data_IF_834141410623
#
_entry.id   IF_834141410623
#
_cell.length_a   1.000
_cell.length_b   1.000
_cell.length_c   1.000
_cell.angle_alpha   90.00
_cell.angle_beta   90.00
_cell.angle_gamma   90.00
#
_symmetry.space_group_name_H-M   'P 1'
#
loop_
_entity.id
_entity.type
_entity.pdbx_description
1 polymer ?
#
# COMPACT_ATOMS: atom_id res chain seq x y z
N UNK A 1 -25.40 49.83 17.24
CA UNK A 1 -26.17 48.92 17.98
C UNK A 1 -25.99 47.92 17.08
N UNK A 2 -24.99 46.68 17.25
CA UNK A 2 -25.35 45.55 16.30
C UNK A 2 -26.66 44.63 16.15
N UNK A 3 -27.75 44.65 16.48
CA UNK A 3 -28.89 44.05 17.20
C UNK A 3 -30.03 45.24 17.43
N UNK A 4 -30.67 44.91 16.12
CA UNK A 4 -31.82 46.24 16.32
C UNK A 4 -33.35 45.55 15.69
N UNK A 5 -34.31 46.52 16.37
CA UNK A 5 -35.78 46.04 16.05
C UNK A 5 -36.56 46.66 15.11
N UNK A 6 -36.26 46.25 13.94
CA UNK A 6 -37.04 47.02 12.36
C UNK A 6 -38.37 47.09 12.96
N UNK A 7 -39.04 48.43 12.87
CA UNK A 7 -40.85 47.95 12.65
C UNK A 7 -40.97 49.04 11.41
N UNK A 8 -41.90 47.97 10.59
CA UNK A 8 -42.69 49.06 9.45
C UNK A 8 -43.97 48.60 9.70
N UNK A 9 -44.82 49.39 9.15
CA UNK A 9 -46.39 48.89 8.74
C UNK A 9 -46.67 48.47 7.25
N UNK A 10 -47.57 47.56 7.13
CA UNK A 10 -47.25 47.16 5.87
C UNK A 10 -48.94 47.30 5.21
N UNK A 11 -48.76 47.28 3.78
CA UNK A 11 -50.47 47.67 3.25
C UNK A 11 -51.67 47.54 3.73
N UNK A 12 -51.65 46.54 4.58
CA UNK A 12 -52.78 46.84 4.95
C UNK A 12 -52.62 47.51 7.06
N UNK A 13 -51.81 48.22 7.00
CA UNK A 13 -51.89 49.29 7.92
C UNK A 13 -51.71 48.41 9.72
N UNK A 14 -50.51 46.88 9.29
CA UNK A 14 -50.63 46.09 10.46
C UNK A 14 -49.37 46.64 11.05
N UNK A 15 -48.69 46.86 12.02
CA UNK A 15 -47.47 47.03 12.44
C UNK A 15 -46.58 45.63 12.10
N UNK A 16 -45.97 45.67 11.51
CA UNK A 16 -44.78 44.46 11.50
C UNK A 16 -43.70 45.08 12.56
N UNK A 17 -42.90 44.36 13.18
CA UNK A 17 -41.21 44.33 13.78
C UNK A 17 -40.57 43.06 13.21
N UNK A 18 -39.05 43.51 13.21
CA UNK A 18 -38.08 42.19 13.23
C UNK A 18 -36.81 42.51 13.38
N UNK A 19 -35.81 41.50 13.89
CA UNK A 19 -34.80 41.62 14.20
C UNK A 19 -33.53 41.32 13.67
N UNK A 20 -32.86 42.68 13.06
CA UNK A 20 -31.69 42.94 12.25
C UNK A 20 -30.52 42.70 13.29
N UNK A 21 -29.61 41.90 12.58
CA UNK A 21 -28.43 42.03 12.76
C UNK A 21 -27.76 42.81 12.04
N UNK A 22 -26.65 43.78 12.52
CA UNK A 22 -25.74 44.03 10.98
C UNK A 22 -24.24 44.21 11.91
N UNK A 23 -23.48 43.95 11.58
CA UNK A 23 -21.78 43.77 11.75
C UNK A 23 -21.26 44.17 10.85
N UNK A 24 -20.18 44.78 11.36
CA UNK A 24 -19.00 45.18 10.77
C UNK A 24 -17.74 44.62 11.19
N UNK A 25 -17.18 43.46 10.12
CA UNK A 25 -15.98 43.28 10.82
C UNK A 25 -14.46 43.41 10.12
N UNK A 26 -13.49 43.71 10.59
CA UNK A 26 -12.03 44.42 10.06
C UNK A 26 -11.31 43.10 9.88
N UNK A 27 -11.04 42.76 8.53
CA UNK A 27 -10.03 41.11 8.64
C UNK A 27 -8.78 42.27 9.02
N UNK A 28 -7.55 40.86 9.10
CA UNK A 28 -6.29 41.09 9.06
C UNK A 28 -5.70 42.20 8.20
N UNK A 29 -5.91 41.89 6.97
CA UNK A 29 -5.76 42.58 6.00
C UNK A 29 -6.01 44.13 5.57
N UNK A 30 -7.00 44.57 6.73
CA UNK A 30 -7.48 45.89 6.70
C UNK A 30 -8.73 46.07 6.32
N UNK A 31 -9.19 45.60 5.58
CA UNK A 31 -10.74 45.26 4.50
C UNK A 31 -11.65 45.52 5.72
N UNK A 32 -12.48 45.82 5.49
CA UNK A 32 -13.78 45.85 5.81
C UNK A 32 -15.06 44.82 5.42
N UNK A 33 -15.30 43.98 6.10
CA UNK A 33 -16.93 43.27 5.98
C UNK A 33 -18.02 43.64 6.84
N UNK A 34 -19.05 44.00 5.87
CA UNK A 34 -20.71 44.45 6.31
C UNK A 34 -21.26 43.72 6.30
N UNK A 35 -22.11 42.80 7.30
CA UNK A 35 -22.87 41.87 6.88
C UNK A 35 -24.30 42.12 7.90
N UNK A 36 -25.12 42.50 7.09
CA UNK A 36 -26.60 42.80 7.51
C UNK A 36 -27.30 41.94 7.10
N UNK A 37 -28.14 40.97 8.32
CA UNK A 37 -29.03 39.64 8.60
C UNK A 37 -29.86 40.31 8.88
N UNK A 38 -31.45 39.44 8.54
CA UNK A 38 -32.45 39.06 9.71
C UNK A 38 -32.18 38.25 10.46
N UNK A 39 -32.36 38.29 11.81
CA UNK A 39 -32.49 37.21 12.99
C UNK A 39 -33.32 35.81 12.42
N UNK A 40 -33.04 34.23 12.56
CA UNK A 40 -33.50 33.52 12.29
C UNK A 40 -34.87 33.37 13.37
N UNK A 41 -34.50 34.11 14.42
CA UNK A 41 -35.24 33.82 15.62
C UNK A 41 -35.75 35.10 16.80
N UNK A 42 -36.77 35.13 16.13
CA UNK A 42 -37.49 36.62 16.27
C UNK A 42 -37.59 37.08 17.78
N UNK A 43 -36.71 37.16 18.47
CA UNK A 43 -36.20 37.22 20.37
C UNK A 43 -35.07 38.61 20.29
N UNK A 44 -34.97 39.23 21.19
CA UNK A 44 -33.55 40.04 21.18
C UNK A 44 -32.54 39.00 21.29
N UNK A 45 -32.58 38.23 22.45
CA UNK A 45 -31.93 37.26 23.42
C UNK A 45 -30.89 36.37 21.88
N UNK A 46 -32.40 35.91 20.72
CA UNK A 46 -32.10 35.12 19.44
C UNK A 46 -31.20 36.11 18.38
N UNK A 47 -31.53 37.38 18.32
CA UNK A 47 -30.75 38.05 17.45
C UNK A 47 -29.34 38.60 18.11
N UNK A 48 -28.85 38.63 19.40
CA UNK A 48 -27.43 38.70 19.98
C UNK A 48 -26.54 37.30 20.03
N UNK A 49 -27.66 36.22 20.10
CA UNK A 49 -26.92 35.06 19.87
C UNK A 49 -26.41 34.78 18.11
N UNK A 50 -27.50 35.04 17.47
CA UNK A 50 -26.94 34.91 15.94
C UNK A 50 -25.89 36.09 15.79
N UNK A 51 -26.12 37.21 15.96
CA UNK A 51 -24.73 38.32 16.13
C UNK A 51 -23.32 37.69 16.59
N UNK A 52 -23.34 36.85 17.70
CA UNK A 52 -21.98 36.36 18.07
C UNK A 52 -21.89 35.08 16.88
N UNK A 53 -22.71 34.30 16.53
CA UNK A 53 -21.93 32.92 15.37
C UNK A 53 -21.63 34.02 14.42
N UNK A 54 -22.74 35.10 13.60
CA UNK A 54 -21.91 35.72 12.71
C UNK A 54 -20.95 36.26 12.92
N UNK A 55 -20.48 36.84 13.73
CA UNK A 55 -19.10 37.27 14.38
C UNK A 55 -17.91 36.49 14.50
N UNK A 56 -18.04 34.73 14.87
CA UNK A 56 -17.45 33.91 14.92
C UNK A 56 -16.95 33.62 13.33
N UNK A 57 -17.88 33.69 12.74
CA UNK A 57 -17.92 32.53 11.18
C UNK A 57 -16.94 33.59 10.21
N UNK A 58 -17.31 35.01 10.52
CA UNK A 58 -16.55 36.13 10.09
C UNK A 58 -15.23 36.08 10.41
N UNK A 59 -14.60 35.97 11.65
CA UNK A 59 -13.33 35.83 12.22
C UNK A 59 -12.64 34.56 11.97
N UNK A 60 -13.53 33.26 11.62
CA UNK A 60 -12.80 32.12 11.24
C UNK A 60 -13.02 31.85 10.19
N UNK A 61 -13.57 32.70 8.91
CA UNK A 61 -13.12 32.43 7.46
C UNK A 61 -14.12 31.89 6.66
N UNK A 62 -15.46 31.19 7.73
CA UNK A 62 -16.50 30.76 7.00
C UNK A 62 -17.64 31.16 7.07
N UNK A 63 -18.06 32.59 6.90
CA UNK A 63 -18.95 33.60 6.22
C UNK A 63 -19.08 33.26 4.72
N UNK A 64 -20.49 33.28 4.54
CA UNK A 64 -20.93 32.68 3.20
C UNK A 64 -20.19 31.59 2.62
N UNK A 65 -19.48 30.93 3.45
CA UNK A 65 -19.29 29.32 3.07
C UNK A 65 -20.72 28.47 3.28
N UNK A 66 -20.99 27.78 2.23
CA UNK A 66 -22.24 26.99 2.59
C UNK A 66 -21.76 25.69 3.44
N UNK A 67 -22.13 26.26 4.72
CA UNK A 67 -22.20 24.78 5.74
C UNK A 67 -22.35 23.66 4.97
N UNK A 68 -21.75 23.07 3.46
CA UNK A 68 -21.70 21.65 3.60
C UNK A 68 -21.85 20.62 4.19
N UNK A 69 -22.82 20.28 4.37
CA UNK A 69 -23.20 19.43 5.90
C UNK A 69 -21.70 17.71 5.47
N UNK A 70 -20.48 18.00 6.63
CA UNK A 70 -19.79 17.39 6.65
C UNK A 70 -20.39 15.54 5.75
N UNK A 71 -20.12 14.75 4.96
CA UNK A 71 -20.56 14.04 4.39
C UNK A 71 -20.53 12.45 5.72
N UNK A 72 -21.56 11.64 5.53
CA UNK A 72 -21.01 10.47 5.39
C UNK A 72 -19.78 9.31 5.00
N UNK A 73 -19.20 8.65 6.21
CA UNK A 73 -18.28 7.74 5.48
C UNK A 73 -18.63 7.07 4.31
N UNK A 74 -19.72 6.33 3.90
CA UNK A 74 -20.78 5.62 3.18
C UNK A 74 -20.74 6.75 1.32
N UNK A 75 -21.24 8.26 2.03
CA UNK A 75 -20.96 9.11 0.73
C UNK A 75 -19.74 9.39 0.35
N UNK A 76 -18.58 9.43 0.92
CA UNK A 76 -17.73 9.80 0.56
C UNK A 76 -16.47 8.85 0.42
N UNK A 77 -16.82 7.67 0.25
CA UNK A 77 -16.67 6.23 -0.39
C UNK A 77 -16.19 6.25 -1.93
N UNK A 78 -17.67 6.77 -2.08
CA UNK A 78 -17.22 6.74 -3.83
C UNK A 78 -15.98 7.90 -4.41
N UNK A 79 -16.17 8.70 -3.66
CA UNK A 79 -15.43 10.08 -4.00
C UNK A 79 -14.13 9.22 -4.08
N UNK A 80 -13.47 9.03 -2.58
CA UNK A 80 -12.34 8.29 -2.18
C UNK A 80 -12.06 6.74 -3.45
N UNK A 81 -12.80 6.40 -3.62
CA UNK A 81 -12.40 5.29 -4.51
C UNK A 81 -11.88 5.63 -5.68
N UNK A 82 -13.33 6.53 -6.76
CA UNK A 82 -12.44 7.58 -8.14
C UNK A 82 -10.82 7.41 -7.67
N UNK A 83 -11.18 8.66 -6.35
CA UNK A 83 -9.76 9.23 -6.56
C UNK A 83 -8.18 7.86 -6.17
N UNK A 84 -8.72 6.95 -5.63
CA UNK A 84 -7.79 5.73 -5.54
C UNK A 84 -7.64 5.17 -6.93
N UNK A 85 -8.62 5.08 -7.70
CA UNK A 85 -8.27 4.37 -9.09
C UNK A 85 -7.27 5.61 -10.30
N UNK A 86 -7.71 6.48 -9.74
CA UNK A 86 -6.57 7.39 -11.11
C UNK A 86 -5.44 7.54 -10.15
N UNK A 87 -5.49 7.05 -8.85
CA UNK A 87 -3.85 7.14 -8.21
C UNK A 87 -3.08 6.05 -7.86
N UNK A 88 -3.98 4.76 -8.04
CA UNK A 88 -3.33 3.69 -7.79
C UNK A 88 -3.20 2.46 -8.24
N UNK A 89 -2.47 1.32 -8.13
CA UNK A 89 -2.79 -0.01 -8.85
C UNK A 89 -4.21 -0.42 -8.55
N UNK A 90 -4.35 -1.43 -9.67
CA UNK A 90 -5.97 -1.98 -9.63
C UNK A 90 -5.83 -2.73 -8.20
N UNK A 91 -4.77 -3.47 -7.88
CA UNK A 91 -4.68 -4.23 -6.82
C UNK A 91 -4.89 -3.51 -5.52
N UNK A 92 -4.70 -2.59 -5.09
CA UNK A 92 -4.54 -1.65 -4.25
C UNK A 92 -5.81 -1.08 -4.36
N UNK A 93 -6.62 -0.76 -5.67
CA UNK A 93 -7.63 0.34 -5.14
C UNK A 93 -8.79 -1.49 -4.87
N UNK A 94 -8.62 -2.54 -5.43
CA UNK A 94 -9.40 -3.69 -5.33
C UNK A 94 -9.19 -3.85 -3.51
N UNK A 95 -7.63 -3.84 -2.88
CA UNK A 95 -8.03 -4.33 -1.41
C UNK A 95 -8.74 -2.79 -0.67
N UNK A 96 -8.66 -1.73 -1.19
CA UNK A 96 -9.17 -0.68 -0.11
C UNK A 96 -10.32 -0.99 -0.66
N UNK A 97 -11.35 -1.32 -1.93
CA UNK A 97 -13.00 -1.92 -1.98
C UNK A 97 -12.97 -2.97 -0.60
N UNK A 98 -12.55 -3.39 -0.67
CA UNK A 98 -12.69 -4.98 0.06
C UNK A 98 -12.87 -4.40 1.50
N UNK A 99 -11.20 -3.66 2.29
CA UNK A 99 -11.98 -3.26 3.09
C UNK A 99 -12.53 -2.68 3.56
N UNK A 100 -12.77 -1.18 2.73
CA UNK A 100 -13.65 -0.19 2.85
C UNK A 100 -15.77 -1.07 3.01
N UNK A 101 -15.87 -2.03 2.26
CA UNK A 101 -17.06 -2.67 2.34
C UNK A 101 -17.09 -3.85 3.14
N UNK A 102 -16.36 -4.37 3.13
CA UNK A 102 -16.40 -5.84 4.50
C UNK A 102 -16.16 -5.13 5.91
N UNK A 103 -15.48 -4.33 6.06
CA UNK A 103 -15.05 -3.87 7.68
C UNK A 103 -15.03 -2.22 8.20
N UNK A 104 -15.11 -1.73 7.11
CA UNK A 104 -14.78 -0.18 7.94
C UNK A 104 -16.36 0.84 7.09
N UNK A 105 -17.26 0.16 6.75
CA UNK A 105 -18.02 0.72 6.14
C UNK A 105 -19.47 -0.27 7.44
N UNK A 106 -19.65 -1.38 7.44
CA UNK A 106 -20.16 -1.96 8.76
C UNK A 106 -20.37 -0.87 9.90
N UNK A 107 -19.38 -0.32 10.72
CA UNK A 107 -18.84 0.61 11.30
C UNK A 107 -19.26 1.73 11.66
N UNK A 108 -18.80 2.73 10.49
CA UNK A 108 -18.59 3.87 10.16
C UNK A 108 -19.26 4.41 9.14
N UNK A 109 -20.14 3.56 8.19
CA UNK A 109 -20.68 4.01 6.94
C UNK A 109 -21.72 5.18 7.26
N UNK A 110 -22.44 5.00 8.48
CA UNK A 110 -23.56 5.94 8.67
C UNK A 110 -23.03 7.18 9.68
N UNK A 111 -21.86 6.85 9.93
CA UNK A 111 -21.44 8.33 10.91
C UNK A 111 -20.66 9.18 9.47
N UNK A 112 -20.80 10.91 10.15
CA UNK A 112 -20.33 11.77 9.43
C UNK A 112 -18.85 11.83 9.83
N UNK A 113 -18.15 12.23 9.03
CA UNK A 113 -16.55 11.98 9.07
C UNK A 113 -15.96 12.70 10.36
N UNK A 114 -16.57 13.46 10.48
CA UNK A 114 -16.57 14.52 11.60
C UNK A 114 -16.71 14.03 13.15
N UNK A 115 -17.93 13.10 13.08
CA UNK A 115 -18.13 11.92 14.06
C UNK A 115 -16.88 10.99 14.47
N UNK A 116 -16.39 10.44 13.11
CA UNK A 116 -15.28 8.91 13.45
C UNK A 116 -14.03 9.94 14.12
N UNK A 117 -14.23 9.75 15.37
CA UNK A 117 -13.25 10.43 16.77
C UNK A 117 -12.02 9.32 16.98
N UNK A 118 -11.24 9.64 18.14
CA UNK A 118 -10.06 8.37 18.36
C UNK A 118 -11.19 7.63 19.14
N UNK A 119 -11.85 7.71 20.26
CA UNK A 119 -12.68 7.10 20.53
C UNK A 119 -13.73 6.04 19.53
N UNK A 120 -13.97 6.29 18.86
CA UNK A 120 -14.97 5.30 18.01
C UNK A 120 -13.90 4.62 16.87
N UNK A 121 -12.51 4.69 16.82
CA UNK A 121 -11.33 4.04 16.20
C UNK A 121 -10.75 2.85 17.61
N UNK A 122 -10.87 3.97 18.28
CA UNK A 122 -10.47 2.45 19.45
C UNK A 122 -11.21 1.12 19.45
N UNK A 123 -12.29 2.07 19.79
CA UNK A 123 -14.00 1.15 19.76
C UNK A 123 -13.73 -0.33 18.80
N UNK A 124 -13.28 0.20 17.55
CA UNK A 124 -13.00 -0.44 16.10
C UNK A 124 -12.33 -1.56 16.31
N UNK A 125 -10.73 -0.75 16.60
CA UNK A 125 -9.54 -1.91 16.94
C UNK A 125 -9.87 -2.94 18.01
N UNK A 126 -10.53 -2.74 18.85
CA UNK A 126 -11.19 -3.65 20.21
C UNK A 126 -12.30 -4.63 19.65
N UNK A 127 -13.29 -4.21 18.66
CA UNK A 127 -14.08 -5.14 17.90
C UNK A 127 -13.29 -5.93 17.31
N UNK A 128 -12.25 -5.69 16.29
CA UNK A 128 -11.84 -6.45 15.23
C UNK A 128 -10.64 -7.11 15.74
N UNK A 129 -10.33 -6.89 16.93
CA UNK A 129 -9.40 -8.26 17.48
C UNK A 129 -10.29 -9.23 18.23
N UNK A 130 -11.08 -8.60 19.27
CA UNK A 130 -12.33 -9.84 19.56
C UNK A 130 -12.28 -10.48 18.27
N UNK A 131 -13.11 -9.74 17.32
CA UNK A 131 -13.15 -11.25 15.83
C UNK A 131 -11.95 -11.86 15.70
N UNK A 132 -10.96 -11.77 16.41
CA UNK A 132 -9.72 -12.64 16.24
C UNK A 132 -8.81 -11.91 14.79
N UNK A 133 -9.37 -10.70 14.50
CA UNK A 133 -8.54 -10.36 13.23
C UNK A 133 -7.07 -9.91 14.10
N UNK A 134 -5.88 -10.52 12.72
CA UNK A 134 -4.56 -10.02 13.01
C UNK A 134 -3.87 -8.61 13.61
N UNK A 135 -3.46 -8.11 14.54
CA UNK A 135 -3.05 -6.54 14.71
C UNK A 135 -2.64 -5.96 13.33
N UNK A 136 -2.16 -6.65 12.31
CA UNK A 136 -1.49 -6.44 11.31
C UNK A 136 -2.29 -6.16 10.09
N UNK A 137 -3.62 -6.97 10.09
CA UNK A 137 -4.64 -6.70 9.16
C UNK A 137 -5.70 -5.65 9.65
N UNK A 138 -6.04 -5.48 11.03
CA UNK A 138 -6.26 -4.31 11.55
C UNK A 138 -5.84 -2.85 11.19
N UNK A 139 -4.08 -3.09 11.54
CA UNK A 139 -3.23 -1.75 11.03
C UNK A 139 -3.92 -1.45 9.35
N UNK A 140 -3.92 -2.39 8.30
CA UNK A 140 -4.19 -2.38 7.35
C UNK A 140 -5.57 -1.15 6.93
N UNK A 141 -6.52 -2.36 7.40
CA UNK A 141 -7.73 -1.30 7.49
C UNK A 141 -7.55 0.01 8.14
N UNK A 142 -6.70 0.78 9.25
CA UNK A 142 -6.70 1.40 9.91
C UNK A 142 -6.10 2.87 8.85
N UNK A 143 -5.09 2.13 8.17
CA UNK A 143 -4.01 2.68 7.03
C UNK A 143 -5.14 3.79 6.13
N UNK A 144 -6.26 2.52 5.41
CA UNK A 144 -7.12 2.76 4.89
C UNK A 144 -7.68 3.96 5.40
N UNK A 145 -8.63 4.01 6.15
CA UNK A 145 -9.73 4.85 7.00
C UNK A 145 -8.54 6.21 6.97
N UNK A 146 -7.07 6.09 7.33
CA UNK A 146 -6.54 7.72 7.96
C UNK A 146 -6.30 8.10 6.44
N UNK A 147 -6.04 7.75 5.65
CA UNK A 147 -6.25 7.83 4.20
C UNK A 147 -7.22 8.42 3.50
N UNK A 148 -8.33 8.02 3.66
CA UNK A 148 -9.71 8.35 3.69
C UNK A 148 -10.20 10.09 4.42
N UNK A 149 -9.48 10.03 5.58
CA UNK A 149 -10.22 11.00 6.17
C UNK A 149 -9.17 12.05 6.05
N UNK A 150 -7.71 12.21 5.68
CA UNK A 150 -6.92 12.70 5.28
C UNK A 150 -7.01 13.30 3.89
N UNK A 151 -7.92 12.79 3.22
CA UNK A 151 -8.50 13.23 1.56
C UNK A 151 -9.12 13.80 2.32
N UNK A 152 -10.52 13.72 2.72
CA UNK A 152 -11.17 14.76 3.27
C UNK A 152 -10.88 15.90 3.53
N UNK A 153 -9.49 15.92 4.59
CA UNK A 153 -9.34 16.80 4.76
C UNK A 153 -9.04 18.21 3.83
N UNK A 154 -8.24 17.09 2.72
CA UNK A 154 -7.51 18.03 1.58
C UNK A 154 -8.28 18.69 0.76
N UNK A 155 -9.29 17.93 0.44
CA UNK A 155 -10.85 18.78 -0.02
C UNK A 155 -11.78 19.63 0.34
N UNK A 156 -11.21 19.75 1.93
CA UNK A 156 -12.31 20.42 2.78
C UNK A 156 -13.42 20.32 3.40
N UNK A 157 -13.57 18.78 3.15
CA UNK A 157 -14.72 18.06 3.52
C UNK A 157 -14.55 18.05 5.26
N UNK A 158 -13.37 18.00 5.57
CA UNK A 158 -13.34 18.19 7.09
C UNK A 158 -12.33 18.79 6.99
N UNK A 159 -12.80 19.60 8.50
CA UNK A 159 -11.70 20.53 9.18
C UNK A 159 -10.76 20.05 10.09
N UNK A 160 -10.78 18.76 10.58
CA UNK A 160 -9.17 17.78 10.81
C UNK A 160 -9.32 16.66 10.92
N UNK A 161 -8.43 15.72 10.75
CA UNK A 161 -8.57 13.92 10.49
C UNK A 161 -7.84 14.08 12.04
N UNK A 162 -8.69 13.06 12.60
CA UNK A 162 -8.30 12.32 14.00
C UNK A 162 -6.82 11.18 14.03
N UNK A 163 -6.17 11.23 14.75
CA UNK A 163 -5.15 10.48 15.24
C UNK A 163 -4.91 9.07 15.17
N UNK A 164 -5.19 8.46 13.98
CA UNK A 164 -5.11 7.11 13.66
C UNK A 164 -3.45 6.32 14.43
N UNK A 165 -3.95 5.86 15.78
CA UNK A 165 -2.72 5.19 16.26
C UNK A 165 -2.69 4.04 15.65
N UNK A 166 -1.67 2.95 15.60
CA UNK A 166 -1.70 1.76 14.88
C UNK A 166 -1.24 0.78 16.06
N UNK A 167 -1.61 -0.30 15.51
CA UNK A 167 -1.82 -1.94 16.56
C UNK A 167 0.37 -1.94 16.79
N UNK A 168 0.53 -2.79 18.14
CA UNK A 168 1.84 -2.80 17.96
C UNK A 168 1.74 -4.42 17.21
N UNK A 169 2.60 -4.73 16.32
CA UNK A 169 2.28 -6.03 15.54
C UNK A 169 4.42 -6.47 16.09
N UNK A 170 4.02 -7.84 16.60
CA UNK A 170 5.08 -8.24 16.77
C UNK A 170 5.86 -8.61 15.65
N UNK A 171 7.39 -8.55 15.64
CA UNK A 171 8.43 -9.04 14.64
C UNK A 171 7.60 -10.35 13.87
N UNK A 172 7.67 -10.09 12.49
CA UNK A 172 6.91 -11.41 11.63
C UNK A 172 8.38 -12.37 11.51
N UNK A 173 7.38 -14.35 12.39
CA UNK A 173 9.13 -14.70 11.79
C UNK A 173 9.02 -15.19 10.23
N UNK A 174 10.43 -15.21 10.06
CA UNK A 174 11.02 -14.69 9.09
C UNK A 174 11.29 -16.13 9.01
N UNK A 175 10.59 -16.80 7.87
CA UNK A 175 10.77 -18.51 7.02
C UNK A 175 11.38 -18.72 5.55
N UNK A 176 12.30 -19.27 5.39
CA UNK A 176 12.57 -19.88 4.15
C UNK A 176 12.84 -21.16 4.37
N UNK A 177 13.11 -21.86 2.78
CA UNK A 177 13.43 -23.21 2.77
C UNK A 177 15.46 -23.50 3.15
N UNK A 178 15.79 -24.01 3.88
CA UNK A 178 17.28 -24.47 4.21
C UNK A 178 17.69 -25.32 2.43
N UNK A 179 19.01 -24.86 2.19
CA UNK A 179 19.06 -25.84 0.84
C UNK A 179 18.56 -27.03 0.96
N UNK A 180 18.85 -28.21 1.86
CA UNK A 180 18.29 -29.81 2.09
C UNK A 180 16.53 -29.71 1.66
N UNK A 181 15.84 -28.78 2.65
CA UNK A 181 14.52 -28.58 2.21
C UNK A 181 14.49 -28.16 0.81
N UNK A 182 14.66 -27.13 -0.05
CA UNK A 182 14.61 -26.63 -1.09
C UNK A 182 15.06 -28.02 -1.84
N UNK A 183 15.44 -28.70 -1.31
CA UNK A 183 15.98 -29.89 -2.45
C UNK A 183 14.79 -30.79 -2.50
N UNK A 184 14.60 -31.37 -1.10
CA UNK A 184 13.64 -31.83 -1.46
C UNK A 184 12.25 -31.53 -1.33
N UNK A 185 11.74 -30.16 -1.21
CA UNK A 185 10.86 -29.77 -1.74
C UNK A 185 11.04 -29.76 -3.30
N UNK A 186 11.79 -29.89 -4.28
CA UNK A 186 11.68 -29.92 -6.02
C UNK A 186 11.54 -31.43 -5.62
N UNK A 187 12.03 -32.54 -5.30
CA UNK A 187 12.05 -33.86 -5.66
C UNK A 187 10.68 -34.35 -5.55
N UNK A 188 9.92 -33.84 -4.69
CA UNK A 188 8.49 -34.02 -4.37
C UNK A 188 7.64 -33.02 -5.24
N UNK A 189 7.59 -32.16 -5.83
CA UNK A 189 7.20 -31.16 -7.15
C UNK A 189 6.44 -32.12 -7.95
N UNK A 190 5.25 -31.74 -8.54
CA UNK A 190 4.58 -32.33 -9.63
C UNK A 190 5.16 -32.17 -10.28
N UNK A 191 5.22 -32.69 -11.69
CA UNK A 191 6.28 -32.53 -12.76
C UNK A 191 5.71 -31.08 -13.33
N UNK A 192 4.33 -31.33 -13.58
CA UNK A 192 3.62 -29.37 -14.23
C UNK A 192 4.26 -28.75 -13.52
N UNK A 193 4.17 -28.43 -12.14
CA UNK A 193 4.87 -27.76 -11.50
C UNK A 193 6.22 -27.46 -11.34
N UNK A 194 7.00 -28.29 -11.47
CA UNK A 194 8.44 -28.53 -11.22
C UNK A 194 9.18 -27.20 -12.02
N UNK A 195 9.21 -26.78 -13.08
CA UNK A 195 9.67 -25.67 -13.88
C UNK A 195 9.52 -24.45 -12.98
N UNK A 196 8.49 -24.29 -13.01
CA UNK A 196 7.84 -22.84 -12.37
C UNK A 196 8.53 -22.97 -11.09
N UNK A 197 8.28 -23.77 -10.09
CA UNK A 197 8.83 -23.73 -8.48
C UNK A 197 10.04 -23.77 -8.59
N UNK A 198 11.28 -24.05 -9.79
CA UNK A 198 12.71 -24.05 -9.71
C UNK A 198 12.70 -22.68 -10.13
N UNK A 199 12.19 -22.10 -11.33
CA UNK A 199 12.85 -20.71 -11.75
C UNK A 199 12.06 -20.04 -10.07
N UNK A 200 10.98 -19.61 -9.89
CA UNK A 200 10.86 -19.06 -9.02
C UNK A 200 12.03 -19.30 -7.29
N UNK A 201 12.63 -20.61 -7.22
CA UNK A 201 13.40 -20.53 -5.87
C UNK A 201 15.19 -19.84 -6.71
N UNK A 202 15.14 -20.09 -7.87
CA UNK A 202 16.29 -19.50 -8.63
C UNK A 202 16.79 -18.47 -9.05
N UNK A 203 15.82 -17.50 -9.01
CA UNK A 203 15.30 -16.15 -9.74
C UNK A 203 14.84 -15.79 -8.88
N UNK A 204 14.16 -15.66 -7.73
CA UNK A 204 13.37 -14.64 -6.51
C UNK A 204 12.48 -13.80 -7.19
N UNK A 205 11.91 -14.39 -8.53
CA UNK A 205 10.81 -13.81 -9.02
C UNK A 205 9.55 -13.53 -8.44
N UNK A 206 9.07 -12.59 -8.39
CA UNK A 206 7.07 -12.50 -7.56
C UNK A 206 6.46 -13.19 -8.03
N UNK A 207 5.46 -13.91 -7.36
CA UNK A 207 4.31 -14.41 -8.14
C UNK A 207 4.01 -13.56 -9.31
N UNK A 208 3.47 -12.32 -9.09
CA UNK A 208 2.87 -11.97 -10.00
C UNK A 208 3.87 -11.73 -11.11
N UNK A 209 5.32 -11.43 -11.52
CA UNK A 209 6.36 -11.44 -12.27
C UNK A 209 6.85 -12.69 -12.72
N UNK A 210 6.58 -13.90 -12.15
CA UNK A 210 6.51 -15.42 -12.73
C UNK A 210 5.55 -15.66 -13.44
N UNK A 211 4.26 -15.13 -13.27
CA UNK A 211 3.23 -15.57 -14.45
C UNK A 211 2.83 -14.50 -15.47
N UNK A 212 3.36 -13.58 -15.64
CA UNK A 212 3.74 -12.47 -16.35
C UNK A 212 4.90 -13.00 -17.22
N UNK A 213 6.12 -13.71 -17.17
CA UNK A 213 7.06 -14.03 -17.80
C UNK A 213 6.61 -14.50 -19.03
N UNK A 214 6.82 -13.84 -19.82
CA UNK A 214 6.97 -14.26 -21.71
C UNK A 214 8.44 -14.66 -21.79
N UNK A 215 8.28 -15.72 -22.97
CA UNK A 215 9.29 -16.08 -23.62
C UNK A 215 10.29 -14.96 -24.81
N UNK A 216 9.74 -14.11 -24.87
CA UNK A 216 10.33 -12.42 -25.45
C UNK A 216 11.12 -11.92 -24.46
N UNK A 217 11.04 -12.16 -22.53
CA UNK A 217 11.55 -11.53 -21.85
C UNK A 217 13.17 -12.24 -21.25
N UNK A 218 13.14 -13.11 -22.02
CA UNK A 218 14.19 -14.48 -21.54
C UNK A 218 15.61 -14.56 -23.00
N UNK A 219 16.65 -14.06 -22.40
CA UNK A 219 17.60 -14.08 -23.63
C UNK A 219 18.62 -15.28 -23.24
N UNK A 220 18.04 -16.36 -23.62
CA UNK A 220 18.63 -17.80 -22.89
C UNK A 220 20.68 -17.55 -23.84
N UNK A 221 21.35 -16.89 -24.56
CA UNK A 221 22.43 -16.74 -24.72
C UNK A 221 23.12 -16.11 -24.53
N UNK A 222 22.60 -14.73 -23.80
CA UNK A 222 23.29 -14.12 -22.60
C UNK A 222 22.62 -14.67 -21.21
N UNK A 223 22.00 -15.48 -21.14
CA UNK A 223 21.47 -16.08 -19.67
C UNK A 223 21.06 -14.87 -18.88
N UNK A 224 19.89 -14.76 -19.31
CA UNK A 224 19.47 -13.66 -18.32
C UNK A 224 17.86 -13.34 -18.99
N UNK A 225 16.92 -13.30 -17.72
CA UNK A 225 15.11 -12.80 -17.71
C UNK A 225 15.85 -11.14 -17.40
N UNK A 226 15.32 -10.56 -18.34
CA UNK A 226 14.33 -9.24 -17.94
C UNK A 226 13.20 -8.57 -17.30
N UNK A 227 12.73 -8.82 -16.53
CA UNK A 227 11.72 -8.00 -15.59
C UNK A 227 11.15 -7.18 -15.79
N UNK A 228 9.99 -7.08 -16.69
CA UNK A 228 9.21 -5.94 -16.99
C UNK A 228 7.90 -5.77 -16.60
N UNK A 229 7.26 -6.93 -16.72
CA UNK A 229 5.45 -7.17 -16.56
C UNK A 229 5.34 -7.56 -14.74
N UNK A 230 4.42 -7.55 -14.64
CA UNK A 230 3.60 -8.16 -13.25
C UNK A 230 2.12 -8.57 -14.15
N UNK A 231 1.40 -9.81 -13.52
CA UNK A 231 -0.19 -10.06 -13.61
C UNK A 231 -0.69 -10.09 -12.27
N UNK A 232 -2.13 -9.25 -12.20
CA UNK A 232 -2.74 -9.31 -11.14
C UNK A 232 -4.30 -9.36 -11.85
N UNK A 233 -4.99 -10.58 -11.40
CA UNK A 233 -6.10 -10.56 -11.97
C UNK A 233 -6.23 -10.64 -13.78
N UNK A 234 -5.40 -11.37 -14.45
CA UNK A 234 -5.30 -11.44 -15.87
C UNK A 234 -4.75 -9.71 -16.28
N UNK A 235 -4.68 -8.87 -15.61
CA UNK A 235 -4.01 -8.13 -16.26
C UNK A 235 -3.04 -7.28 -16.06
N UNK A 236 -2.17 -7.34 -17.10
CA UNK A 236 -0.93 -7.00 -17.15
C UNK A 236 -0.02 -6.04 -16.54
N UNK A 237 0.40 -5.32 -15.86
CA UNK A 237 0.99 -4.06 -15.17
C UNK A 237 2.57 -3.90 -15.45
N UNK A 238 3.41 -3.18 -14.77
CA UNK A 238 4.20 -2.55 -14.16
C UNK A 238 4.80 -3.59 -13.13
N UNK A 239 5.90 -3.77 -12.60
CA UNK A 239 6.58 -3.93 -11.88
C UNK A 239 6.34 -3.42 -10.18
N UNK A 240 6.37 -4.14 -9.43
CA UNK A 240 6.07 -2.73 -8.03
C UNK A 240 7.61 -2.11 -7.95
N UNK A 241 7.28 -0.40 -7.83
CA UNK A 241 8.00 0.48 -8.17
C UNK A 241 8.20 0.90 -9.61
N UNK A 242 7.85 0.14 -10.54
CA UNK A 242 7.85 1.21 -11.96
C UNK A 242 9.11 0.34 -13.09
N UNK A 243 10.23 0.12 -12.10
CA UNK A 243 11.16 -0.43 -12.68
C UNK A 243 11.75 -1.55 -13.64
N UNK A 244 12.12 -2.03 -14.68
CA UNK A 244 12.49 -3.08 -14.91
C UNK A 244 13.80 -3.13 -14.02
N UNK A 245 13.87 -4.67 -14.11
CA UNK A 245 15.51 -5.26 -13.92
C UNK A 245 15.57 -6.25 -14.36
N UNK A 246 17.34 -6.86 -14.72
CA UNK A 246 17.70 -8.21 -15.03
C UNK A 246 17.74 -9.19 -14.35
N UNK A 247 18.03 -10.04 -14.41
CA UNK A 247 18.40 -11.33 -13.10
C UNK A 247 19.01 -12.44 -14.15
N UNK A 248 20.26 -12.59 -14.33
CA UNK A 248 20.89 -13.36 -14.29
C UNK A 248 20.95 -14.88 -14.35
N UNK A 249 20.79 -15.61 -15.05
CA UNK A 249 20.11 -17.22 -14.82
C UNK A 249 22.15 -17.74 -15.16
N UNK A 250 21.64 -18.97 -13.85
CA UNK A 250 22.92 -19.93 -14.20
C UNK A 250 22.63 -20.58 -15.36
N UNK A 251 23.55 -21.70 -15.80
CA UNK A 251 24.02 -22.42 -16.97
C UNK A 251 22.66 -23.85 -16.26
N UNK A 252 22.56 -24.04 -15.41
CA UNK A 252 21.80 -25.48 -15.16
C UNK A 252 20.41 -24.43 -15.25
N UNK A 253 20.02 -23.25 -14.83
CA UNK A 253 18.08 -22.87 -14.93
C UNK A 253 18.30 -21.92 -16.24
N UNK A 254 19.23 -21.59 -17.30
CA UNK A 254 19.00 -21.37 -18.77
C UNK A 254 18.65 -22.50 -19.33
N UNK A 255 19.59 -24.04 -19.15
CA UNK A 255 18.96 -25.30 -20.00
C UNK A 255 17.89 -25.85 -19.54
N UNK A 256 17.32 -25.33 -18.15
CA UNK A 256 15.88 -26.03 -17.61
C UNK A 256 14.81 -25.00 -18.25
N UNK A 257 15.13 -24.01 -18.47
CA UNK A 257 14.35 -22.85 -19.57
C UNK A 257 13.58 -23.61 -21.01
N UNK A 258 15.37 -23.71 -21.26
CA UNK A 258 15.38 -24.24 -23.05
C UNK A 258 14.59 -25.39 -23.03
N UNK A 259 14.56 -26.58 -21.75
CA UNK A 259 14.18 -28.22 -22.24
C UNK A 259 12.01 -27.30 -22.08
N UNK A 260 11.84 -26.62 -21.36
CA UNK A 260 10.49 -26.51 -21.18
C UNK A 260 9.96 -25.19 -22.04
N UNK A 261 10.65 -24.97 -23.15
CA UNK A 261 10.04 -24.24 -24.29
C UNK A 261 8.93 -24.87 -25.07
N UNK A 262 7.70 -23.99 -25.49
CA UNK A 262 6.49 -24.67 -25.71
C UNK A 262 6.04 -23.45 -27.07
N UNK A 263 5.17 -23.88 -27.66
CA UNK A 263 4.66 -22.77 -29.01
C UNK A 263 3.29 -22.24 -28.43
N UNK A 264 2.49 -22.81 -27.36
CA UNK A 264 1.16 -22.84 -26.76
C UNK A 264 0.78 -21.25 -26.61
N UNK A 265 2.05 -20.49 -26.23
CA UNK A 265 1.55 -18.89 -26.34
C UNK A 265 2.83 -18.17 -26.01
N UNK A 266 2.57 -17.29 -25.50
CA UNK A 266 3.96 -16.06 -25.12
C UNK A 266 4.49 -16.22 -24.04
N UNK A 267 3.51 -17.04 -22.91
CA UNK A 267 3.53 -17.13 -21.52
C UNK A 267 5.02 -18.05 -21.45
N UNK A 268 5.72 -18.60 -20.01
CA UNK A 268 6.54 -19.46 -20.04
C UNK A 268 5.64 -20.11 -19.49
N UNK A 269 4.90 -19.88 -18.64
CA UNK A 269 4.21 -20.69 -17.30
C UNK A 269 2.47 -20.46 -18.10
N UNK A 270 1.97 -21.19 -18.86
CA UNK A 270 0.58 -21.36 -18.76
C UNK A 270 -0.28 -22.48 -19.14
N UNK A 271 -1.16 -22.03 -19.35
CA UNK A 271 -2.26 -23.65 -19.63
C UNK A 271 -1.90 -24.32 -20.97
N UNK A 272 -2.73 -25.21 -21.07
CA UNK A 272 -2.72 -25.73 -22.09
C UNK A 272 -3.35 -25.01 -23.21
N UNK A 273 -4.07 -24.14 -23.69
CA UNK A 273 -4.46 -22.94 -24.65
C UNK A 273 -3.25 -21.51 -24.58
N UNK A 274 -2.72 -21.82 -23.53
CA UNK A 274 -1.41 -20.35 -23.82
C UNK A 274 -1.88 -19.56 -22.80
N UNK A 275 -3.08 -19.77 -22.08
CA UNK A 275 -3.41 -18.42 -21.11
C UNK A 275 -2.58 -18.73 -20.04
N UNK A 276 -2.05 -17.14 -19.32
CA UNK A 276 -1.12 -17.29 -18.43
C UNK A 276 -2.22 -18.21 -17.32
N UNK A 277 -1.36 -18.60 -16.18
CA UNK A 277 -2.07 -19.49 -14.71
C UNK A 277 -2.80 -17.93 -14.40
N UNK A 278 -4.03 -17.69 -13.23
CA UNK A 278 -4.21 -16.94 -12.41
C UNK A 278 -3.90 -17.15 -10.64
N UNK A 279 -3.57 -15.78 -10.42
CA UNK A 279 -3.36 -16.29 -8.68
C UNK A 279 -3.89 -17.54 -8.04
N UNK A 280 -4.92 -17.51 -8.23
CA UNK A 280 -5.73 -18.70 -7.28
C UNK A 280 -5.65 -20.02 -8.13
N UNK A 281 -5.56 -20.39 -8.66
CA UNK A 281 -4.93 -21.28 -9.92
C UNK A 281 -3.47 -22.13 -9.22
N UNK A 282 -2.62 -20.97 -8.98
CA UNK A 282 -1.32 -21.86 -8.39
C UNK A 282 -1.03 -21.42 -6.91
N UNK A 283 -1.88 -21.13 -6.46
CA UNK A 283 -1.95 -20.51 -4.90
C UNK A 283 -1.73 -21.89 -3.95
N UNK A 284 -2.49 -22.70 -4.04
CA UNK A 284 -2.07 -23.90 -3.50
C UNK A 284 -1.15 -24.75 -3.64
N UNK A 285 -0.58 -24.59 -4.91
CA UNK A 285 0.90 -25.39 -5.20
C UNK A 285 2.10 -25.50 -4.08
N UNK A 286 2.33 -24.33 -4.21
CA UNK A 286 4.00 -24.41 -3.15
C UNK A 286 3.15 -24.97 -1.57
N UNK A 287 2.21 -24.66 -0.77
CA UNK A 287 1.59 -25.33 0.20
C UNK A 287 1.33 -27.21 0.26
N UNK A 288 1.01 -27.53 -1.08
CA UNK A 288 0.80 -28.75 -1.28
C UNK A 288 2.25 -29.30 -1.53
N UNK A 289 3.17 -28.60 -2.50
CA UNK A 289 4.50 -29.20 -2.21
C UNK A 289 4.79 -29.32 -1.03
N UNK A 290 4.91 -28.33 -0.13
CA UNK A 290 5.59 -28.68 1.14
C UNK A 290 4.63 -29.65 2.18
N UNK A 291 3.41 -29.76 2.03
CA UNK A 291 3.50 -30.86 2.62
C UNK A 291 3.61 -32.38 1.82
N UNK A 292 4.00 -32.67 0.99
CA UNK A 292 4.45 -33.60 0.68
C UNK A 292 5.44 -34.03 0.74
N UNK A 293 6.67 -32.76 0.66
CA UNK A 293 7.89 -32.88 0.99
C UNK A 293 8.04 -33.33 2.69
N UNK A 294 7.03 -33.49 3.58
CA UNK A 294 7.37 -33.15 5.20
C UNK A 294 7.84 -32.21 5.35
N UNK A 295 7.35 -30.91 5.33
CA UNK A 295 7.95 -29.27 5.67
C UNK A 295 6.86 -28.99 6.55
N UNK A 296 7.54 -28.78 7.77
CA UNK A 296 6.44 -28.24 9.09
C UNK A 296 6.31 -27.01 9.28
N UNK A 297 5.85 -26.51 8.17
CA UNK A 297 5.19 -25.28 7.69
C UNK A 297 4.75 -24.90 6.97
N UNK A 298 3.74 -24.06 6.45
CA UNK A 298 2.99 -23.79 5.35
C UNK A 298 3.52 -22.80 4.93
N UNK A 299 4.21 -23.48 3.75
CA UNK A 299 5.17 -21.95 2.57
C UNK A 299 3.88 -20.91 1.89
N UNK A 300 4.22 -19.93 0.83
CA UNK A 300 3.68 -19.53 -0.20
C UNK A 300 4.86 -18.91 -1.00
N UNK A 301 4.59 -18.69 -2.24
CA UNK A 301 5.67 -18.31 -3.58
C UNK A 301 6.37 -17.37 -2.91
N UNK A 302 5.71 -16.31 -2.09
CA UNK A 302 6.56 -15.58 -1.40
C UNK A 302 7.80 -15.66 -0.25
N UNK A 303 7.71 -16.69 0.19
CA UNK A 303 8.53 -17.59 0.95
C UNK A 303 9.64 -18.39 -0.04
N UNK A 304 9.44 -18.49 -1.46
CA UNK A 304 10.58 -19.13 -2.31
C UNK A 304 11.58 -18.10 -2.77
N UNK A 305 10.87 -17.04 -2.71
CA UNK A 305 11.63 -15.65 -2.56
C UNK A 305 12.46 -15.09 -1.72
N UNK A 306 12.05 -15.47 -0.48
CA UNK A 306 12.95 -15.62 0.53
C UNK A 306 13.78 -16.40 0.81
N UNK A 307 13.53 -17.56 0.40
CA UNK A 307 14.77 -18.83 0.32
C UNK A 307 15.74 -18.41 -0.71
N UNK A 308 15.51 -17.84 -1.66
CA UNK A 308 16.31 -16.78 -3.06
C UNK A 308 17.47 -16.30 -2.16
N UNK A 309 16.82 -15.09 -1.81
CA UNK A 309 17.76 -14.28 -0.88
C UNK A 309 18.23 -15.11 0.28
N UNK A 310 18.13 -15.42 1.28
CA UNK A 310 18.68 -15.99 1.75
C UNK A 310 19.70 -17.21 1.49
N UNK A 311 19.47 -17.25 0.12
CA UNK A 311 20.42 -18.77 -0.16
C UNK A 311 21.04 -18.07 -0.56
N UNK A 312 21.43 -16.74 -1.09
CA UNK A 312 22.09 -16.07 -1.57
C UNK A 312 23.25 -15.39 -0.64
N UNK A 313 22.84 -14.71 0.25
CA UNK A 313 23.12 -14.01 1.62
C UNK A 313 23.72 -14.95 2.16
N UNK A 314 23.68 -16.56 2.81
CA UNK A 314 24.53 -17.24 3.07
C UNK A 314 25.57 -17.82 2.30
N UNK A 315 25.34 -17.55 1.32
CA UNK A 315 26.50 -17.92 0.13
C UNK A 315 27.48 -16.58 0.32
N UNK A 316 27.44 -15.10 1.13
CA UNK A 316 28.04 -14.67 1.40
C UNK A 316 28.27 -13.37 0.37
N UNK A 317 26.74 -13.64 -0.56
CA UNK A 317 26.48 -12.24 -1.43
C UNK A 317 26.47 -11.14 -0.99
N UNK A 318 27.06 -10.54 -1.41
CA UNK A 318 26.70 -9.11 -0.57
C UNK A 318 25.24 -8.44 -1.00
N UNK A 319 25.10 -7.74 0.75
CA UNK A 319 23.44 -7.77 0.45
C UNK A 319 23.22 -6.38 -0.88
N UNK A 320 24.07 -5.72 -1.66
CA UNK A 320 23.71 -4.73 -2.36
C UNK A 320 22.97 -5.59 -3.06
N UNK A 321 23.93 -6.37 -3.80
CA UNK A 321 23.83 -7.60 -5.12
C UNK A 321 22.42 -8.41 -4.73
N UNK A 322 22.11 -8.52 -3.77
CA UNK A 322 20.59 -9.35 -3.13
C UNK A 322 19.58 -8.30 -3.80
N UNK A 323 20.20 -7.27 -3.27
CA UNK A 323 19.18 -5.85 -3.07
C UNK A 323 18.59 -5.52 -4.40
N UNK A 324 19.40 -5.54 -5.57
CA UNK A 324 19.27 -5.32 -6.99
C UNK A 324 19.00 -6.81 -7.86
N UNK A 325 19.06 -7.65 -7.63
CA UNK A 325 18.52 -9.24 -8.14
C UNK A 325 17.14 -9.27 -7.62
N UNK A 326 16.93 -8.88 -6.26
CA UNK A 326 15.44 -8.67 -5.88
C UNK A 326 14.84 -7.58 -6.33
N UNK A 327 15.34 -6.48 -6.93
CA UNK A 327 14.36 -5.44 -7.00
C UNK A 327 13.76 -4.53 -5.64
N UNK A 328 14.34 -4.74 -4.54
CA UNK A 328 13.84 -3.52 -3.51
C UNK A 328 14.16 -2.36 -3.99
N UNK A 329 13.29 -1.47 -3.58
CA UNK A 329 13.52 0.05 -3.59
C UNK A 329 14.61 0.44 -2.69
N UNK A 330 14.56 -0.06 -1.41
CA UNK A 330 15.47 0.48 -0.74
C UNK A 330 16.26 -0.78 0.30
N UNK A 331 17.56 -0.64 0.84
CA UNK A 331 18.33 -1.73 0.72
C UNK A 331 17.74 -1.84 2.67
N UNK A 332 17.08 -1.23 3.16
CA UNK A 332 16.56 -1.86 4.31
C UNK A 332 15.42 -3.34 4.02
N UNK A 333 15.03 -2.86 2.87
CA UNK A 333 14.13 -4.35 2.56
C UNK A 333 15.16 -5.57 2.45
N UNK A 334 16.13 -5.52 2.40
CA UNK A 334 16.86 -6.63 2.26
C UNK A 334 17.96 -6.76 3.15
N UNK A 335 18.12 -5.75 4.45
CA UNK A 335 18.62 -6.00 5.92
C UNK A 335 17.89 -7.13 6.46
N UNK A 336 16.62 -7.49 6.34
CA UNK A 336 16.28 -8.44 6.66
C UNK A 336 16.63 -9.64 6.74
N UNK A 337 18.06 -9.93 5.73
CA UNK A 337 18.41 -11.36 5.65
C UNK A 337 19.94 -11.09 6.14
N UNK A 338 20.46 -9.55 6.57
CA UNK A 338 21.49 -9.66 7.36
C UNK A 338 21.81 -10.65 7.96
N UNK A 339 21.11 -11.07 8.84
CA UNK A 339 21.55 -11.89 10.47
C UNK A 339 21.90 -13.36 9.58
N UNK A 340 21.75 -13.52 8.55
CA UNK A 340 22.30 -14.71 7.92
C UNK A 340 23.85 -14.72 7.27
N UNK A 341 24.03 -13.60 6.87
CA UNK A 341 25.32 -13.41 6.21
C UNK A 341 26.60 -14.70 6.81
N UNK A 342 27.53 -15.03 6.61
CA UNK A 342 28.39 -15.91 7.42
C UNK A 342 29.00 -14.44 7.88
N UNK A 343 29.61 -14.55 9.57
CA UNK A 343 30.71 -14.36 10.09
C UNK A 343 32.00 -13.23 9.76
N UNK A 344 31.75 -12.79 8.67
CA UNK A 344 32.66 -12.42 7.68
C UNK A 344 34.13 -11.27 9.14
N UNK A 345 33.09 -10.84 9.69
CA UNK A 345 33.76 -10.13 10.13
C UNK A 345 35.57 -9.87 10.94
N UNK A 346 36.01 -10.91 11.38
CA UNK A 346 37.24 -11.41 11.45
C UNK A 346 38.65 -11.54 10.58
N UNK A 347 37.84 -12.00 9.41
CA UNK A 347 38.32 -12.54 7.98
C UNK A 347 38.53 -11.39 6.86
N UNK A 348 37.57 -10.28 7.40
CA UNK A 348 37.50 -9.36 6.45
C UNK A 348 38.56 -8.18 6.88
N UNK A 349 38.57 -8.31 8.76
CA UNK A 349 39.87 -7.57 9.22
C UNK A 349 41.88 -7.96 9.06
N UNK A 350 41.41 -9.58 8.82
CA UNK A 350 42.83 -10.51 8.43
C UNK A 350 42.85 -9.70 7.52
N UNK A 351 42.33 -9.36 6.19
CA UNK A 351 42.46 -8.87 5.11
C UNK A 351 43.27 -8.12 4.90
N UNK A 352 43.04 -6.72 5.71
CA UNK A 352 44.21 -5.42 5.70
C UNK A 352 45.49 -5.80 6.33
N UNK A 353 45.41 -7.23 6.64
CA UNK A 353 46.99 -7.69 7.02
C UNK A 353 47.95 -8.43 5.83
N UNK A 354 46.85 -8.60 4.68
CA UNK A 354 47.76 -9.08 3.63
C UNK A 354 48.35 -8.23 2.19
N UNK A 355 49.61 -8.11 2.68
CA UNK A 355 50.22 -7.36 1.55
C UNK A 355 50.01 -7.32 0.13
N UNK A 356 50.42 -6.02 -0.55
CA UNK A 356 50.12 -5.63 -1.88
C UNK A 356 50.22 -6.63 -2.92
N UNK A 357 51.69 -7.53 -2.65
CA UNK A 357 51.87 -8.46 -3.44
C UNK A 357 51.37 -9.40 -3.58
N UNK A 358 49.79 -9.93 -2.92
CA UNK A 358 49.19 -10.96 -3.10
C UNK A 358 47.58 -10.38 -3.77
N UNK A 359 47.61 -9.47 -4.16
CA UNK A 359 46.69 -9.23 -5.04
C UNK A 359 46.69 -9.00 -6.40
N UNK A 360 47.79 -9.50 -7.10
CA UNK A 360 47.89 -10.25 -8.37
C UNK A 360 46.09 -10.74 -8.83
N UNK A 361 46.11 -10.45 -9.93
CA UNK A 361 45.06 -10.87 -10.69
C UNK A 361 43.69 -10.45 -9.92
N UNK A 362 42.84 -9.35 -10.13
CA UNK A 362 41.68 -8.86 -10.33
C UNK A 362 41.94 -7.74 -11.62
N UNK A 363 41.97 -8.30 -13.06
CA UNK A 363 41.82 -7.76 -14.04
C UNK A 363 40.67 -6.43 -13.96
N UNK A 364 40.99 -5.24 -13.67
CA UNK A 364 40.21 -4.13 -14.22
C UNK A 364 40.19 -3.81 -15.17
N UNK A 365 39.13 -4.23 -15.99
CA UNK A 365 38.72 -3.19 -17.63
C UNK A 365 37.60 -3.19 -17.69
N UNK A 366 37.16 -1.93 -17.66
CA UNK A 366 35.64 -1.20 -17.51
C UNK A 366 36.08 0.40 -17.06
N UNK A 367 36.77 1.62 -18.07
CA UNK A 367 36.58 2.18 -18.23
C UNK A 367 35.03 2.89 -18.34
N UNK A 368 34.89 4.09 -17.28
CA UNK A 368 33.87 4.91 -17.84
C UNK A 368 34.07 6.23 -19.04
N UNK A 369 32.86 5.87 -19.87
CA UNK A 369 32.59 7.09 -20.73
C UNK A 369 31.49 7.27 -20.77
#
# INVERSE_FOLDING_TARGET
MSVRLRKWTDKKRTVRATWIVDVKYRHADGSVQAVRQTSPIQTKRGAQQHERQLRDSLQNGTFGKEVNEVPTLAQFKERFLTYSENNNKPSAVHAKRLALKNHLEPVFGKLRLNQIRQQEIEAYKAQKLREKLSAKTVNNQLAILRKLLNLAVEWGELGHAPRVRQLRVPPHDFRFLTFEESERFLQTAEDRWLPMLTIALKTGLRLGELLALKWEDIDLHAGRIVVRRTLWQKQEGTPKGGRSREIPLSKSTAAKLQRERHLKGPYVFCKADGVAFSHSEVKEVVPRTCRRAGLAHRLTWHHLRHSFASHLVMRGVPLKAVQELMGHATIEMTMRYAHLSPHVNRTAVELLDLSVQQQGTYGGHGAWK
#
